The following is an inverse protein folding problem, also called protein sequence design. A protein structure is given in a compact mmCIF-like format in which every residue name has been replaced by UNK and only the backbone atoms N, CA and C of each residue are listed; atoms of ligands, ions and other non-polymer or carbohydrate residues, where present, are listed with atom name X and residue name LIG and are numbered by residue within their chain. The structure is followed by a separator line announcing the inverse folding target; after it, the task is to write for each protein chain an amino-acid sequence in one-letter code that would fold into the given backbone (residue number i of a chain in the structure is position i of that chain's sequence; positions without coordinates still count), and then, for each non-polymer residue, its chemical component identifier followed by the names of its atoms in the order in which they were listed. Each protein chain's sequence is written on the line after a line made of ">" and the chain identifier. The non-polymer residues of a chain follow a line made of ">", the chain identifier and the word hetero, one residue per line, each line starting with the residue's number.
data_IF_329890477553
#
_entry.id   IF_329890477553
#
_cell.length_a   1.000
_cell.length_b   1.000
_cell.length_c   1.000
_cell.angle_alpha   90.00
_cell.angle_beta   90.00
_cell.angle_gamma   90.00
#
_symmetry.space_group_name_H-M   'P 1'
#
loop_
_entity.id
_entity.type
_entity.pdbx_description
1 polymer ?
#
# COMPACT_ATOMS: atom_id res chain seq x y z
N UNK A 1 -8.82 15.10 0.38
CA UNK A 1 -8.21 13.93 0.86
C UNK A 1 -8.55 13.58 2.11
N UNK A 2 -9.44 15.02 2.89
CA UNK A 2 -10.12 14.34 4.19
C UNK A 2 -11.82 13.65 3.00
N UNK A 3 -11.55 12.30 3.03
CA UNK A 3 -12.91 11.94 1.96
C UNK A 3 -14.14 11.74 2.52
N UNK A 4 -14.05 11.21 3.95
CA UNK A 4 -15.11 10.71 4.50
C UNK A 4 -15.78 12.23 5.50
N UNK A 5 -14.70 13.09 5.69
CA UNK A 5 -15.06 14.37 6.67
C UNK A 5 -14.72 13.89 7.88
N UNK A 6 -13.88 12.82 8.23
CA UNK A 6 -13.84 12.45 9.42
C UNK A 6 -12.48 13.19 10.64
N UNK A 7 -11.70 14.31 10.25
CA UNK A 7 -10.33 14.51 10.31
C UNK A 7 -10.75 15.56 11.43
N UNK A 8 -11.84 16.01 12.07
CA UNK A 8 -12.12 16.83 12.92
C UNK A 8 -13.22 16.00 13.79
N UNK A 9 -13.89 14.98 13.66
CA UNK A 9 -15.15 13.71 14.19
C UNK A 9 -14.99 14.05 15.63
N UNK A 10 -15.80 13.82 16.58
CA UNK A 10 -15.68 14.46 17.84
C UNK A 10 -15.21 12.89 18.44
N UNK A 11 -15.86 11.71 17.84
CA UNK A 11 -15.32 10.63 18.47
C UNK A 11 -13.48 9.82 18.58
N UNK A 12 -13.03 10.40 17.26
CA UNK A 12 -11.30 10.29 16.85
C UNK A 12 -10.97 11.02 17.91
N UNK A 13 -11.75 12.59 17.82
CA UNK A 13 -10.83 13.66 18.90
C UNK A 13 -11.00 12.90 20.56
N UNK A 14 -11.99 12.11 21.00
CA UNK A 14 -12.26 11.58 22.48
C UNK A 14 -11.81 10.21 22.16
N UNK A 15 -11.09 9.43 21.31
CA UNK A 15 -10.67 8.24 21.14
C UNK A 15 -8.93 8.75 21.64
N UNK A 16 -8.87 9.92 20.27
CA UNK A 16 -7.23 10.18 20.83
C UNK A 16 -6.79 10.72 22.26
N UNK A 17 -7.75 11.32 22.55
CA UNK A 17 -7.23 12.09 24.28
C UNK A 17 -7.54 10.57 25.04
N UNK A 18 -8.26 9.68 25.12
CA UNK A 18 -8.41 8.53 25.77
C UNK A 18 -7.01 7.61 26.00
N UNK A 19 -7.02 7.49 24.85
CA UNK A 19 -5.08 6.88 24.57
C UNK A 19 -4.03 7.66 24.95
N UNK A 20 -4.50 8.88 25.27
CA UNK A 20 -2.65 10.31 25.52
C UNK A 20 -3.04 9.30 27.18
N UNK A 21 -4.02 9.17 28.00
CA UNK A 21 -4.28 9.16 28.76
C UNK A 21 -3.96 7.91 29.62
N UNK A 22 -4.08 7.04 28.54
CA UNK A 22 -4.41 5.34 28.83
C UNK A 22 -2.69 4.75 28.50
N UNK A 23 -1.91 5.31 27.34
CA UNK A 23 -1.02 5.07 26.66
C UNK A 23 0.41 5.97 27.09
N UNK A 24 0.05 6.65 27.31
CA UNK A 24 1.06 8.44 27.35
C UNK A 24 1.15 8.88 25.66
N UNK A 25 2.39 9.91 25.80
CA UNK A 25 2.09 9.99 24.50
C UNK A 25 3.54 9.69 23.52
N UNK A 26 4.77 9.44 24.48
CA UNK A 26 5.71 8.83 23.40
C UNK A 26 6.08 7.51 23.99
N UNK A 27 6.43 6.90 22.37
CA UNK A 27 7.09 5.88 21.99
C UNK A 27 8.33 5.48 22.35
N UNK A 28 9.28 6.57 22.82
CA UNK A 28 10.18 5.69 23.61
C UNK A 28 11.58 4.59 23.42
N UNK A 29 11.03 3.79 22.16
CA UNK A 29 11.84 2.98 21.66
C UNK A 29 11.25 2.22 20.11
N UNK A 30 12.04 1.95 19.36
CA UNK A 30 11.73 1.14 18.56
C UNK A 30 10.76 -0.26 18.21
N UNK A 31 10.01 -0.40 17.58
CA UNK A 31 9.14 -1.69 17.31
C UNK A 31 9.55 -2.83 17.62
N UNK A 32 10.76 -3.55 17.23
CA UNK A 32 11.18 -4.66 17.36
C UNK A 32 12.04 -4.50 18.66
N UNK A 33 12.44 -3.64 19.47
CA UNK A 33 12.94 -3.67 20.80
C UNK A 33 11.85 -4.00 21.82
N UNK A 34 11.12 -2.82 22.22
CA UNK A 34 9.79 -2.44 22.94
C UNK A 34 9.17 -1.49 22.93
N UNK A 35 9.30 -0.69 22.00
CA UNK A 35 8.42 -0.14 20.86
C UNK A 35 7.26 -0.43 20.78
N UNK A 36 6.76 -1.53 20.61
CA UNK A 36 5.73 -2.45 20.30
C UNK A 36 4.54 -2.12 21.29
N UNK A 37 3.35 -1.57 20.94
CA UNK A 37 2.51 -1.15 22.12
C UNK A 37 1.28 -2.86 21.77
N UNK A 38 0.21 -2.65 22.68
CA UNK A 38 -0.91 -3.52 22.26
C UNK A 38 -2.11 -2.72 21.29
N UNK A 39 -1.70 -1.50 21.42
CA UNK A 39 -2.55 -0.57 20.12
C UNK A 39 -2.36 -0.78 18.88
N UNK A 40 -0.97 -0.74 18.40
CA UNK A 40 -0.33 -1.11 17.33
C UNK A 40 -0.87 -2.91 16.96
N UNK A 41 -0.77 -3.86 17.89
CA UNK A 41 -0.94 -5.11 17.23
C UNK A 41 -2.59 -5.03 16.89
N UNK A 42 -3.65 -4.38 18.14
CA UNK A 42 -4.82 -4.66 17.72
C UNK A 42 -5.31 -3.69 16.33
N UNK A 43 -4.35 -2.34 15.93
CA UNK A 43 -4.59 -1.44 14.66
C UNK A 43 -4.13 -2.71 13.44
N UNK A 44 -3.33 -3.45 13.55
CA UNK A 44 -2.55 -4.53 12.49
C UNK A 44 -3.56 -5.18 12.29
N UNK A 45 -3.98 -6.31 13.11
CA UNK A 45 -5.04 -7.37 12.79
C UNK A 45 -6.03 -6.75 12.46
N UNK A 46 -6.83 -5.30 12.86
CA UNK A 46 -7.91 -5.05 12.25
C UNK A 46 -8.12 -4.79 10.86
N UNK A 47 -6.90 -3.93 10.26
CA UNK A 47 -6.51 -3.23 9.14
C UNK A 47 -6.38 -4.99 8.17
N UNK A 48 -5.87 -6.06 8.96
CA UNK A 48 -5.44 -7.33 7.81
C UNK A 48 -6.66 -7.82 7.85
N UNK A 49 -7.64 -7.82 8.97
CA UNK A 49 -8.73 -8.52 9.01
C UNK A 49 -9.67 -7.69 8.11
N UNK A 50 -9.72 -5.98 8.21
CA UNK A 50 -10.93 -5.83 6.88
C UNK A 50 -10.50 -5.87 5.49
N UNK A 51 -9.10 -5.57 4.95
CA UNK A 51 -8.40 -5.22 3.87
C UNK A 51 -8.07 -6.97 3.36
N UNK A 52 -8.71 -8.57 3.89
CA UNK A 52 -8.42 -9.31 4.09
C UNK A 52 -7.35 -9.91 3.57
N UNK A 53 -6.14 -9.07 4.59
CA UNK A 53 -4.82 -9.91 4.23
C UNK A 53 -4.88 -10.48 5.60
N UNK A 54 -3.18 -11.37 5.38
CA UNK A 54 -2.73 -11.97 6.11
C UNK A 54 -2.61 -11.56 7.57
N UNK A 55 -1.27 -10.29 7.12
CA UNK A 55 -1.26 -9.93 8.51
C UNK A 55 -0.68 -8.23 7.96
N UNK A 56 -0.87 -6.88 8.99
CA UNK A 56 -0.49 -5.41 8.45
C UNK A 56 1.15 -4.91 9.29
N UNK A 57 1.75 -4.16 8.71
CA UNK A 57 3.02 -3.56 9.83
C UNK A 57 2.29 -2.23 9.33
N UNK A 58 2.41 -1.68 10.83
CA UNK A 58 2.42 -0.23 10.58
C UNK A 58 3.61 0.76 10.63
N UNK A 59 3.08 1.73 10.23
CA UNK A 59 4.50 2.83 9.21
C UNK A 59 4.39 4.34 10.10
N UNK A 60 5.34 5.38 10.42
CA UNK A 60 4.80 6.54 10.17
C UNK A 60 4.05 7.03 9.01
N UNK A 61 3.96 6.68 8.31
CA UNK A 61 3.58 7.08 7.00
C UNK A 61 3.45 5.80 5.74
N UNK A 62 2.28 6.39 4.93
CA UNK A 62 2.71 5.34 4.08
C UNK A 62 3.75 5.68 3.11
N UNK A 63 4.00 7.03 2.90
CA UNK A 63 5.45 7.89 2.45
C UNK A 63 6.90 6.38 2.42
N UNK A 64 6.92 6.27 3.79
CA UNK A 64 7.95 5.90 4.74
C UNK A 64 7.86 4.30 4.58
N UNK A 65 6.25 3.27 4.75
CA UNK A 65 6.05 1.89 3.61
C UNK A 65 6.76 1.98 2.32
N UNK A 66 6.17 2.38 1.52
CA UNK A 66 6.84 2.76 0.14
C UNK A 66 7.89 2.65 0.25
N UNK A 67 9.03 3.54 0.87
CA UNK A 67 10.07 3.68 0.40
C UNK A 67 11.05 2.54 1.68
N UNK A 68 10.46 1.71 2.39
CA UNK A 68 11.03 1.37 3.39
C UNK A 68 11.05 -0.86 2.57
N UNK A 69 9.47 -0.56 1.63
CA UNK A 69 9.37 -2.07 1.19
C UNK A 69 10.57 -2.18 0.43
N UNK A 70 10.62 -1.76 -0.94
CA UNK A 70 11.05 -2.24 -2.02
C UNK A 70 13.05 -2.82 -1.59
N UNK A 71 13.49 -2.04 -0.92
CA UNK A 71 15.16 -2.28 -0.52
C UNK A 71 15.18 -3.83 0.34
N UNK A 72 13.76 -3.98 1.42
CA UNK A 72 14.06 -4.94 2.28
C UNK A 72 13.26 -6.49 1.74
N UNK A 73 12.61 -6.50 0.44
CA UNK A 73 12.23 -7.85 0.01
C UNK A 73 13.12 -7.92 -1.38
N UNK A 74 13.85 -6.91 -1.89
CA UNK A 74 13.98 -7.05 -3.56
C UNK A 74 15.71 -6.80 -3.52
N UNK A 75 15.93 -7.70 -4.28
CA UNK A 75 17.50 -7.04 -4.40
C UNK A 75 18.04 -7.21 -6.27
N UNK A 76 19.30 -7.17 -6.67
CA UNK A 76 19.67 -6.80 -7.78
C UNK A 76 19.18 -8.01 -8.58
N UNK A 77 19.06 -9.33 -8.29
CA UNK A 77 18.47 -10.51 -9.19
C UNK A 77 16.49 -10.60 -9.06
N UNK A 78 15.72 -9.33 -8.96
CA UNK A 78 15.19 -9.18 -8.94
C UNK A 78 14.22 -8.21 -10.21
N UNK A 79 13.31 -7.59 -10.42
CA UNK A 79 12.65 -6.76 -10.75
C UNK A 79 11.34 -6.12 -10.35
N UNK A 80 11.43 -4.70 -10.35
CA UNK A 80 10.37 -4.14 -10.19
C UNK A 80 9.77 -3.44 -11.63
N UNK A 81 8.46 -3.40 -11.73
CA UNK A 81 7.83 -2.92 -13.17
C UNK A 81 6.58 -2.22 -12.04
N UNK A 82 6.62 -0.54 -12.80
CA UNK A 82 6.36 0.37 -11.75
C UNK A 82 5.05 0.78 -13.16
N UNK A 83 4.14 1.43 -12.70
CA UNK A 83 3.06 2.19 -13.56
C UNK A 83 3.94 4.01 -13.44
N UNK A 84 3.91 4.37 -14.51
CA UNK A 84 4.42 5.66 -14.70
C UNK A 84 3.79 6.56 -14.19
N UNK A 85 2.64 6.41 -13.53
CA UNK A 85 1.89 7.96 -12.29
C UNK A 85 1.95 7.54 -11.15
N UNK A 86 2.49 6.54 -10.48
CA UNK A 86 3.06 5.99 -9.39
C UNK A 86 2.96 7.30 -8.45
N UNK A 87 2.55 7.50 -7.12
CA UNK A 87 2.88 8.02 -6.28
C UNK A 87 4.53 8.22 -6.20
N UNK A 88 5.05 9.62 -5.65
CA UNK A 88 6.48 9.79 -5.66
C UNK A 88 7.30 8.94 -4.78
N UNK A 89 6.72 8.84 -3.49
CA UNK A 89 7.00 7.61 -2.46
C UNK A 89 7.88 6.72 -3.16
N UNK A 90 6.63 6.11 -4.37
CA UNK A 90 6.80 4.46 -4.45
C UNK A 90 8.05 4.71 -5.40
N UNK A 91 8.10 5.48 -6.51
CA UNK A 91 9.65 6.23 -7.11
C UNK A 91 10.55 6.43 -6.55
N UNK A 92 10.64 6.93 -5.36
CA UNK A 92 11.69 6.77 -4.15
C UNK A 92 12.13 5.90 -4.01
N UNK A 93 11.69 5.12 -3.57
CA UNK A 93 11.70 3.56 -2.89
C UNK A 93 12.08 2.35 -3.83
N UNK A 94 11.61 2.80 -4.95
CA UNK A 94 12.23 1.85 -6.45
C UNK A 94 13.56 2.48 -6.74
N UNK A 95 13.65 3.55 -6.56
CA UNK A 95 15.37 4.44 -6.63
C UNK A 95 16.22 3.80 -5.68
N UNK A 96 16.12 3.52 -4.68
CA UNK A 96 16.44 3.51 -3.39
C UNK A 96 17.01 1.33 -3.94
N UNK A 97 16.34 0.54 -4.03
CA UNK A 97 16.21 -0.65 -4.59
C UNK A 97 17.14 -0.79 -5.50
N UNK A 98 18.19 -1.95 -5.28
CA UNK A 98 18.77 -2.44 -6.31
C UNK A 98 18.77 -3.41 -7.22
N UNK A 99 16.99 -3.70 -7.60
CA UNK A 99 16.30 -4.53 -8.38
C UNK A 99 16.37 -3.59 -9.28
N UNK A 100 16.18 -4.60 -10.83
CA UNK A 100 15.96 -4.15 -12.28
C UNK A 100 14.28 -3.38 -11.79
N UNK A 101 14.85 -1.86 -12.83
CA UNK A 101 13.60 -1.20 -12.91
C UNK A 101 13.11 -0.95 -14.24
N UNK A 102 11.85 -1.24 -13.93
CA UNK A 102 11.18 -1.29 -15.24
C UNK A 102 9.78 -0.55 -15.11
N UNK A 103 8.82 0.51 -15.92
CA UNK A 103 8.54 0.99 -15.94
C UNK A 103 7.33 1.06 -17.41
N UNK A 104 5.90 0.89 -16.57
CA UNK A 104 5.29 0.53 -18.25
C UNK A 104 4.46 2.38 -18.46
N UNK A 105 3.60 2.62 -19.28
CA UNK A 105 2.52 3.91 -19.49
C UNK A 105 1.70 3.22 -18.67
N UNK A 106 0.94 4.25 -17.76
CA UNK A 106 -0.17 4.39 -17.10
C UNK A 106 -1.32 3.82 -17.75
N UNK A 107 -1.92 2.19 -16.79
CA UNK A 107 -3.07 1.58 -17.22
C UNK A 107 -2.78 0.53 -18.72
N UNK A 108 -1.72 0.69 -19.36
CA UNK A 108 -1.20 0.33 -20.66
C UNK A 108 -1.29 -1.65 -20.23
N UNK A 109 -1.91 -2.07 -20.60
CA UNK A 109 -1.79 -3.67 -20.12
C UNK A 109 -0.78 -4.41 -21.35
N UNK A 110 -0.64 -3.63 -22.70
CA UNK A 110 0.36 -4.42 -23.29
C UNK A 110 1.72 -3.96 -23.02
N UNK A 111 2.26 -2.86 -22.96
CA UNK A 111 2.86 -2.11 -22.05
C UNK A 111 3.48 -2.91 -20.58
N UNK A 112 2.45 -3.14 -20.27
CA UNK A 112 2.59 -3.93 -18.78
C UNK A 112 3.39 -5.39 -19.24
N UNK A 113 2.55 -6.38 -19.75
CA UNK A 113 3.01 -7.08 -20.70
C UNK A 113 4.54 -7.53 -21.00
N UNK A 114 4.97 -6.30 -21.82
CA UNK A 114 6.14 -6.41 -22.63
C UNK A 114 7.34 -6.03 -21.42
N UNK A 115 7.19 -5.46 -20.23
CA UNK A 115 7.81 -5.07 -19.32
C UNK A 115 8.19 -6.74 -18.62
N UNK A 116 7.07 -7.55 -18.71
CA UNK A 116 6.96 -8.57 -17.65
C UNK A 116 7.91 -9.22 -18.52
N UNK A 117 7.75 -9.85 -19.77
CA UNK A 117 8.50 -10.55 -20.95
C UNK A 117 9.94 -10.14 -20.78
N UNK A 118 10.40 -8.91 -20.74
CA UNK A 118 11.71 -8.25 -20.43
C UNK A 118 12.41 -8.95 -19.20
N UNK A 119 11.55 -9.10 -18.10
CA UNK A 119 11.84 -8.75 -16.54
C UNK A 119 11.38 -10.74 -16.32
N UNK A 120 11.66 -11.56 -17.35
CA UNK A 120 11.25 -13.02 -17.37
C UNK A 120 12.35 -13.90 -16.53
N UNK A 121 13.87 -12.99 -16.37
CA UNK A 121 15.09 -13.95 -15.83
C UNK A 121 15.36 -13.65 -14.64
N UNK A 122 14.59 -12.83 -14.11
CA UNK A 122 14.60 -12.06 -12.56
C UNK A 122 13.61 -13.12 -11.85
N UNK A 123 14.45 -13.52 -10.40
CA UNK A 123 14.25 -14.64 -9.27
C UNK A 123 12.86 -13.92 -9.01
N UNK A 124 12.44 -12.58 -8.64
CA UNK A 124 11.32 -12.28 -8.38
C UNK A 124 10.64 -11.23 -9.11
N UNK A 125 9.30 -10.79 -9.78
CA UNK A 125 8.99 -9.69 -10.20
C UNK A 125 8.15 -9.19 -9.94
N UNK A 126 7.95 -7.83 -9.41
CA UNK A 126 6.94 -7.17 -8.62
C UNK A 126 6.30 -6.16 -9.58
N UNK A 127 4.41 -6.25 -9.11
CA UNK A 127 4.16 -5.15 -10.74
C UNK A 127 3.54 -4.22 -9.25
N UNK A 128 3.91 -3.04 -9.61
CA UNK A 128 3.92 -1.89 -8.60
C UNK A 128 2.52 -0.84 -9.17
N UNK A 129 1.58 -0.18 -8.49
CA UNK A 129 0.65 0.65 -8.98
C UNK A 129 -0.13 1.44 -7.87
N UNK A 130 -0.59 2.18 -7.84
CA UNK A 130 -1.27 3.31 -6.99
C UNK A 130 -2.55 2.43 -7.82
N UNK A 131 -3.69 2.12 -6.62
CA UNK A 131 -5.15 1.91 -6.97
C UNK A 131 -6.53 2.88 -7.39
N UNK A 132 -6.27 4.20 -6.64
CA UNK A 132 -6.46 5.28 -7.48
C UNK A 132 -5.28 6.62 -7.48
N UNK A 133 -5.16 6.93 -8.87
CA UNK A 133 -4.12 8.11 -8.80
C UNK A 133 -4.70 9.20 -8.69
N UNK A 134 -4.18 9.81 -7.85
CA UNK A 134 -4.42 10.80 -7.34
C UNK A 134 -4.49 12.62 -7.80
N UNK A 135 -3.73 12.58 -9.14
CA UNK A 135 -4.04 13.98 -9.72
C UNK A 135 -5.37 13.54 -10.76
N UNK A 136 -5.51 12.29 -11.40
CA UNK A 136 -6.74 11.86 -11.83
C UNK A 136 -7.58 11.56 -11.31
N UNK A 137 -7.49 10.97 -10.14
CA UNK A 137 -9.18 10.50 -10.00
C UNK A 137 -9.07 9.12 -10.58
N UNK A 138 -8.21 8.53 -11.62
CA UNK A 138 -8.63 7.46 -12.41
C UNK A 138 -8.25 6.17 -11.69
N UNK A 139 -8.56 5.12 -11.78
CA UNK A 139 -8.99 3.54 -10.99
C UNK A 139 -7.83 2.66 -12.01
N UNK A 140 -7.12 1.98 -11.18
CA UNK A 140 -6.05 1.27 -11.54
C UNK A 140 -6.65 -0.34 -12.46
N UNK A 141 -6.62 -0.41 -13.61
CA UNK A 141 -7.14 -2.02 -13.93
C UNK A 141 -6.48 -3.07 -13.32
N UNK A 142 -6.30 -3.29 -11.75
CA UNK A 142 -6.36 -4.45 -11.29
C UNK A 142 -6.95 -5.63 -11.80
N UNK A 143 -7.93 -5.84 -12.44
CA UNK A 143 -8.13 -6.85 -12.97
C UNK A 143 -7.36 -7.93 -13.80
N UNK A 144 -7.04 -6.58 -15.32
CA UNK A 144 -5.75 -6.79 -15.58
C UNK A 144 -4.65 -7.38 -15.63
N UNK A 145 -4.30 -6.30 -14.09
CA UNK A 145 -2.79 -6.64 -13.66
C UNK A 145 -2.91 -7.59 -13.46
N UNK A 146 -3.88 -8.10 -12.46
CA UNK A 146 -3.47 -9.27 -11.84
C UNK A 146 -3.63 -10.71 -13.12
N UNK A 147 -4.44 -10.69 -13.28
CA UNK A 147 -4.75 -11.37 -14.74
C UNK A 147 -2.75 -11.17 -15.33
N UNK A 148 -1.82 -10.24 -15.78
CA UNK A 148 -0.92 -11.06 -16.20
C UNK A 148 0.06 -10.54 -15.31
N UNK A 149 -0.23 -10.76 -13.88
CA UNK A 149 1.04 -11.05 -13.43
C UNK A 149 0.81 -12.53 -12.73
N UNK A 150 -0.53 -13.28 -13.04
CA UNK A 150 -0.65 -14.60 -12.08
C UNK A 150 0.20 -15.40 -13.31
N UNK A 151 -0.14 -14.89 -15.03
CA UNK A 151 0.61 -15.48 -16.22
C UNK A 151 2.15 -15.65 -16.11
N UNK A 152 2.33 -14.33 -15.64
CA UNK A 152 3.73 -14.03 -15.68
C UNK A 152 4.58 -14.13 -13.93
N UNK A 153 3.95 -14.96 -13.85
CA UNK A 153 4.22 -16.06 -11.89
C UNK A 153 4.87 -14.10 -11.26
N UNK A 154 4.38 -13.39 -11.16
CA UNK A 154 4.58 -11.67 -10.55
C UNK A 154 3.55 -11.25 -9.83
N UNK A 155 4.35 -11.04 -8.45
CA UNK A 155 3.77 -10.71 -7.59
C UNK A 155 2.85 -9.03 -7.65
N UNK A 156 1.70 -9.01 -6.77
CA UNK A 156 1.14 -7.68 -7.22
C UNK A 156 1.24 -6.87 -6.11
N UNK A 157 1.74 -5.35 -6.14
CA UNK A 157 1.91 -4.39 -4.86
C UNK A 157 0.56 -3.53 -5.41
N UNK A 158 -0.15 -2.61 -4.60
CA UNK A 158 -1.09 -1.99 -4.65
C UNK A 158 -0.51 -0.55 -3.83
N UNK A 159 -0.46 0.96 -3.55
CA UNK A 159 -0.41 1.74 -2.88
C UNK A 159 -2.09 2.43 -3.26
N UNK A 160 -3.32 2.08 -2.00
CA UNK A 160 -4.46 2.29 -2.20
C UNK A 160 -4.48 3.54 -1.23
N UNK A 161 -3.78 4.60 -0.36
CA UNK A 161 -3.54 5.80 -0.06
C UNK A 161 -5.17 7.03 -0.24
N UNK A 162 -5.70 6.57 -1.51
CA UNK A 162 -6.75 7.16 -1.91
C UNK A 162 -7.78 6.65 -2.90
N UNK A 163 -7.65 5.24 -2.00
CA UNK A 163 -9.16 4.18 -2.06
C UNK A 163 -9.68 3.48 -1.07
N UNK A 164 -8.88 3.31 0.37
CA UNK A 164 -8.79 2.51 1.23
C UNK A 164 -9.88 3.41 1.98
N UNK A 165 -11.13 2.95 2.56
CA UNK A 165 -12.19 3.45 3.70
C UNK A 165 -13.47 4.25 2.91
N UNK A 166 -13.47 3.88 1.65
CA UNK A 166 -14.54 4.73 1.10
C UNK A 166 -14.52 4.29 -0.59
N UNK A 167 -13.53 3.49 -1.18
CA UNK A 167 -14.15 2.69 -2.16
C UNK A 167 -14.25 1.23 -2.32
N UNK A 168 -15.12 0.75 -3.04
CA UNK A 168 -15.87 -0.47 -3.07
C UNK A 168 -17.06 -0.27 -2.16
N UNK A 169 -17.98 -1.63 -2.66
CA UNK A 169 -19.04 -1.58 -1.72
C UNK A 169 -18.99 -1.48 0.17
N UNK A 170 -17.63 -2.15 0.48
CA UNK A 170 -17.62 -1.94 1.82
C UNK A 170 -16.28 -0.99 2.51
N UNK A 171 -16.21 -0.24 1.53
CA UNK A 171 -14.77 0.85 1.45
C UNK A 171 -13.43 0.01 1.83
N UNK A 172 -13.62 -1.04 0.83
CA UNK A 172 -12.21 -1.78 1.64
C UNK A 172 -11.13 -1.52 0.49
N UNK A 173 -11.73 -0.74 -0.18
CA UNK A 173 -10.60 -0.13 -1.66
C UNK A 173 -10.96 -0.26 -3.02
N UNK A 174 -9.40 -0.52 -3.51
CA UNK A 174 -9.84 -0.44 -4.87
C UNK A 174 -9.63 -2.30 -5.56
N UNK A 175 -9.28 -2.82 -4.68
CA UNK A 175 -9.03 -4.63 -4.66
C UNK A 175 -10.57 -5.20 -4.39
N UNK A 176 -11.09 -4.44 -3.86
CA UNK A 176 -12.51 -4.57 -3.65
C UNK A 176 -13.15 -4.24 -4.89
N UNK A 177 -12.89 -3.13 -5.10
CA UNK A 177 -13.82 -2.75 -6.23
C UNK A 177 -13.39 -3.55 -7.44
N UNK A 178 -12.54 -3.75 -8.13
CA UNK A 178 -12.09 -4.56 -9.21
C UNK A 178 -12.52 -5.82 -8.69
N UNK A 179 -12.68 -6.50 -8.27
CA UNK A 179 -13.15 -7.86 -7.69
C UNK A 179 -11.73 -8.48 -7.77
N UNK A 180 -10.69 -8.28 -7.20
CA UNK A 180 -9.46 -8.72 -7.03
C UNK A 180 -8.76 -9.16 -5.66
N UNK A 181 -10.11 -9.09 -4.62
CA UNK A 181 -9.34 -9.23 -3.34
C UNK A 181 -8.87 -10.91 -3.19
N UNK A 182 -7.88 -11.16 -2.49
CA UNK A 182 -6.90 -12.04 -2.53
C UNK A 182 -6.08 -12.62 -3.56
N UNK A 183 -5.62 -11.60 -4.68
CA UNK A 183 -5.01 -11.55 -5.90
C UNK A 183 -3.91 -10.46 -5.60
N UNK A 184 -3.82 -9.49 -4.33
CA UNK A 184 -2.68 -8.53 -4.34
C UNK A 184 -1.96 -9.19 -3.56
N UNK A 185 -0.55 -9.22 -3.57
CA UNK A 185 -0.01 -9.63 -2.70
C UNK A 185 0.65 -8.66 -1.42
N UNK A 186 0.40 -7.61 -1.81
CA UNK A 186 0.65 -6.29 -1.02
C UNK A 186 0.04 -5.26 -0.96
N UNK A 187 -0.56 -4.84 0.00
CA UNK A 187 -1.34 -3.40 -0.24
C UNK A 187 -0.46 -2.50 0.56
N UNK A 188 -0.53 -0.75 0.73
CA UNK A 188 0.39 -0.13 1.14
C UNK A 188 -0.78 1.05 1.06
N UNK A 189 -1.14 1.61 2.34
CA UNK A 189 -2.50 2.82 2.53
C UNK A 189 -2.19 4.03 3.93
N UNK A 190 -2.84 5.14 3.48
CA UNK A 190 -2.48 5.71 5.04
C UNK A 190 -4.11 6.05 5.45
N UNK A 191 -3.58 6.22 7.03
CA UNK A 191 -4.83 6.72 7.68
C UNK A 191 -4.89 8.78 7.75
N UNK A 192 -4.29 9.58 6.56
CA UNK A 192 -3.96 10.42 7.23
C UNK A 192 -5.58 11.20 5.72
N UNK A 193 -5.76 10.17 5.11
CA UNK A 193 -7.04 10.93 4.31
C UNK A 193 -8.11 10.39 4.96
N UNK A 194 -8.78 9.66 3.70
CA UNK A 194 -10.05 9.11 4.41
C UNK A 194 -10.63 8.74 5.92
N UNK A 195 -9.43 8.15 6.32
CA UNK A 195 -9.85 7.98 8.02
C UNK A 195 -10.07 8.88 8.93
N UNK A 196 -9.17 10.13 8.38
CA UNK A 196 -9.01 11.14 8.97
C UNK A 196 -8.28 11.00 10.58
N UNK A 197 -7.65 9.96 10.28
CA UNK A 197 -5.93 9.82 10.96
C UNK A 197 -5.13 10.34 10.90
N UNK A 198 -3.93 9.55 11.60
CA UNK A 198 -2.39 10.01 11.07
C UNK A 198 -1.94 8.55 10.73
N UNK A 199 -0.47 8.47 10.18
CA UNK A 199 0.39 7.03 9.84
C UNK A 199 0.00 6.52 8.90
N UNK A 200 0.43 4.81 8.52
CA UNK A 200 -0.11 4.27 7.52
C UNK A 200 0.51 3.13 7.76
N UNK A 201 0.49 2.20 6.37
CA UNK A 201 1.22 0.81 6.78
C UNK A 201 1.30 0.22 5.44
#
# INVERSE_FOLDING_TARGET
>A
NNYLGLANHPSLIEAAKQALDSHGFGMASVRFICGTQTLHQHLEQRIAEFLGFQDAILYSSCFDANTGLFETLLDAQDAIISDSLNHASIIDGVRLCKAQRLRYANNDMQALEQQLQAAKDARIRLVVTDGVFSMDGSLANLSAVCDLAEQYDAMVMVDDSHAVGFVGEQGRGSHEQCNVMGRVDMMTGTFGKALGGASGG
#
